data_IF_348093356673
#
_entry.id   IF_348093356673
#
_cell.length_a   1.000
_cell.length_b   1.000
_cell.length_c   1.000
_cell.angle_alpha   90.00
_cell.angle_beta   90.00
_cell.angle_gamma   90.00
#
_symmetry.space_group_name_H-M   'P 1'
#
loop_
_entity.id
_entity.type
_entity.pdbx_description
1 polymer ?
#
# COMPACT_ATOMS: atom_id res chain seq x y z
N UNK A 1 3.88 -1.14 4.50
CA UNK A 1 3.08 -2.00 3.42
C UNK A 1 4.16 -2.50 2.32
N UNK A 2 4.04 -3.17 1.74
CA UNK A 2 4.73 -4.74 1.22
C UNK A 2 3.93 -5.21 -0.23
N UNK A 3 4.33 -4.96 -0.77
CA UNK A 3 3.22 -6.14 -2.06
C UNK A 3 3.78 -6.92 -2.11
N UNK A 4 3.34 -8.03 -2.97
CA UNK A 4 3.56 -9.31 -3.63
C UNK A 4 2.19 -10.06 -4.61
N UNK A 5 3.13 -10.16 -5.69
CA UNK A 5 2.26 -11.01 -6.86
C UNK A 5 2.20 -12.12 -6.62
N UNK A 6 1.37 -12.52 -7.06
CA UNK A 6 1.05 -14.22 -7.48
C UNK A 6 2.04 -14.57 -9.05
N UNK A 7 3.02 -15.39 -9.03
CA UNK A 7 3.47 -15.86 -10.07
C UNK A 7 3.18 -17.19 -10.93
N UNK A 8 2.17 -17.17 -11.86
CA UNK A 8 2.22 -18.42 -12.24
C UNK A 8 3.59 -19.13 -12.63
N UNK A 9 4.37 -18.37 -13.08
CA UNK A 9 5.56 -19.96 -13.67
C UNK A 9 6.20 -19.94 -12.64
N UNK A 10 6.32 -19.56 -11.36
CA UNK A 10 7.18 -20.60 -10.35
C UNK A 10 7.10 -21.91 -9.99
N UNK A 11 7.47 -22.77 -10.94
CA UNK A 11 7.35 -24.06 -10.59
C UNK A 11 7.73 -24.62 -9.18
N UNK A 12 8.35 -22.97 -8.53
CA UNK A 12 8.85 -23.58 -6.85
C UNK A 12 8.37 -23.28 -5.98
N UNK A 13 7.29 -24.09 -5.14
CA UNK A 13 6.47 -24.36 -4.26
C UNK A 13 5.97 -23.26 -3.62
N UNK A 14 6.40 -21.93 -3.45
CA UNK A 14 6.35 -20.69 -2.16
C UNK A 14 4.94 -19.81 -3.63
N UNK A 15 4.52 -19.80 -4.90
CA UNK A 15 3.17 -19.41 -5.20
C UNK A 15 3.20 -17.83 -4.87
N UNK A 16 4.19 -16.82 -4.50
CA UNK A 16 4.05 -15.42 -3.99
C UNK A 16 5.58 -15.00 -4.52
N UNK A 17 6.03 -14.21 -5.16
CA UNK A 17 6.46 -13.26 -6.08
C UNK A 17 6.48 -11.99 -5.07
N UNK A 18 7.86 -11.25 -4.64
CA UNK A 18 7.69 -10.07 -3.84
C UNK A 18 7.92 -8.97 -4.72
N UNK A 19 7.15 -7.78 -4.94
CA UNK A 19 7.20 -6.94 -6.16
C UNK A 19 8.98 -6.18 -6.23
N UNK A 20 9.73 -5.71 -7.17
CA UNK A 20 11.14 -5.10 -7.04
C UNK A 20 11.00 -4.09 -6.37
N UNK A 21 10.04 -3.10 -6.24
CA UNK A 21 10.18 -1.65 -5.72
C UNK A 21 10.31 -2.55 -3.99
N UNK A 22 9.62 -3.64 -3.28
CA UNK A 22 9.64 -4.07 -1.84
C UNK A 22 10.81 -4.99 -1.44
N UNK A 23 11.89 -4.97 -2.59
CA UNK A 23 13.07 -5.90 -2.35
C UNK A 23 13.99 -5.95 -1.23
N UNK A 24 13.99 -4.40 -0.79
CA UNK A 24 14.46 -3.31 0.19
C UNK A 24 14.11 -4.31 1.53
N UNK A 25 12.77 -4.03 1.45
CA UNK A 25 11.89 -4.44 2.67
C UNK A 25 12.03 -6.07 2.78
N UNK A 26 11.55 -6.68 1.65
CA UNK A 26 11.65 -8.37 1.83
C UNK A 26 13.44 -8.68 2.46
N UNK A 27 14.52 -8.05 1.97
CA UNK A 27 15.81 -8.65 2.62
C UNK A 27 15.83 -7.78 4.18
N UNK A 28 15.07 -6.44 4.33
CA UNK A 28 15.32 -6.07 5.76
C UNK A 28 14.26 -7.25 6.56
N UNK A 29 13.76 -7.79 6.15
CA UNK A 29 12.93 -8.80 7.57
C UNK A 29 13.51 -10.57 7.09
N UNK A 30 14.79 -10.47 6.73
CA UNK A 30 15.24 -11.38 6.76
C UNK A 30 14.85 -12.34 5.18
N UNK A 31 14.75 -11.91 4.35
CA UNK A 31 14.48 -12.97 3.06
C UNK A 31 13.63 -14.15 3.42
N UNK A 32 12.51 -14.28 4.33
CA UNK A 32 11.34 -14.90 4.94
C UNK A 32 10.27 -14.72 3.93
N UNK A 33 10.30 -13.46 4.04
CA UNK A 33 8.56 -12.56 4.00
C UNK A 33 7.94 -13.34 2.87
N UNK A 34 8.08 -13.62 1.72
CA UNK A 34 7.33 -15.14 0.59
C UNK A 34 6.93 -15.75 1.42
N UNK A 35 7.72 -16.56 2.12
CA UNK A 35 7.15 -17.52 3.06
C UNK A 35 6.14 -17.07 4.39
N UNK A 36 6.57 -16.35 5.27
CA UNK A 36 5.68 -16.19 5.57
C UNK A 36 4.31 -15.60 5.52
N UNK A 37 4.04 -14.90 4.20
CA UNK A 37 3.12 -14.89 3.41
C UNK A 37 2.17 -15.82 3.17
N UNK A 38 2.91 -17.01 2.27
CA UNK A 38 2.74 -18.22 1.99
C UNK A 38 1.47 -19.03 3.46
N UNK A 39 2.74 -18.78 4.53
CA UNK A 39 2.36 -19.32 5.91
C UNK A 39 0.65 -19.08 6.72
N UNK A 40 0.90 -17.64 6.22
CA UNK A 40 -0.47 -17.00 6.64
C UNK A 40 -1.82 -17.35 5.32
N UNK A 41 -1.41 -18.28 4.43
CA UNK A 41 -2.54 -17.99 3.57
C UNK A 41 -2.86 -17.14 1.84
N UNK A 42 -1.59 -16.67 2.39
CA UNK A 42 -1.78 -14.60 1.01
C UNK A 42 -1.32 -15.61 -0.37
N UNK A 43 -1.90 -15.59 -0.69
CA UNK A 43 -1.94 -15.76 -2.39
C UNK A 43 -1.49 -14.81 -3.49
N UNK A 44 -1.98 -13.87 -2.98
CA UNK A 44 -1.26 -12.87 -3.74
C UNK A 44 -2.16 -12.41 -4.69
N UNK A 45 -3.52 -12.72 -4.87
CA UNK A 45 -4.81 -11.79 -5.30
C UNK A 45 -5.18 -10.88 -4.90
N UNK A 46 -4.93 -9.66 -6.11
CA UNK A 46 -5.71 -8.67 -6.48
C UNK A 46 -6.27 -7.93 -4.78
N UNK A 47 -5.87 -7.26 -4.13
CA UNK A 47 -6.43 -6.45 -3.35
C UNK A 47 -6.55 -7.25 -1.79
N UNK A 48 -5.99 -8.53 -2.07
CA UNK A 48 -5.82 -9.25 -0.67
C UNK A 48 -4.93 -8.96 -0.07
N UNK A 49 -5.30 -8.67 1.28
CA UNK A 49 -4.16 -7.60 2.97
C UNK A 49 -3.95 -8.91 3.51
N UNK A 50 -2.52 -8.88 3.73
CA UNK A 50 -2.15 -9.70 4.88
C UNK A 50 -1.62 -9.00 5.92
N UNK A 51 -1.64 -8.76 7.43
CA UNK A 51 -0.61 -8.39 8.38
C UNK A 51 0.06 -9.11 9.11
N UNK A 52 1.33 -8.51 9.06
CA UNK A 52 2.37 -9.69 9.56
C UNK A 52 3.20 -8.74 10.58
N UNK A 53 3.37 -8.98 11.76
CA UNK A 53 4.50 -8.30 12.86
C UNK A 53 5.72 -8.18 12.38
N UNK A 54 6.61 -7.38 12.75
CA UNK A 54 7.97 -6.69 12.44
C UNK A 54 9.05 -7.93 12.73
N UNK A 55 9.71 -8.55 11.66
CA UNK A 55 10.95 -9.31 11.37
C UNK A 55 12.13 -8.87 11.29
N UNK A 56 13.53 -9.08 11.62
CA UNK A 56 14.86 -8.99 10.88
C UNK A 56 14.67 -7.11 11.49
N UNK A 57 15.49 -6.17 10.77
CA UNK A 57 16.14 -4.83 10.76
C UNK A 57 14.74 -4.00 10.46
N UNK A 58 13.36 -4.56 10.25
CA UNK A 58 12.38 -3.93 9.99
C UNK A 58 11.83 -2.43 10.70
N UNK A 59 11.86 -1.07 10.75
CA UNK A 59 11.98 -0.69 11.59
C UNK A 59 10.21 -0.30 11.86
N UNK A 60 9.58 -0.34 11.18
CA UNK A 60 7.97 -0.90 11.37
C UNK A 60 7.53 -1.68 12.41
N UNK A 61 6.61 -1.52 13.18
CA UNK A 61 5.92 -2.47 14.14
C UNK A 61 5.22 -3.37 13.59
N UNK A 62 4.72 -3.53 11.92
CA UNK A 62 3.63 -4.19 11.22
C UNK A 62 4.01 -3.97 9.91
N UNK A 63 3.84 -5.07 8.70
CA UNK A 63 4.24 -5.28 7.53
C UNK A 63 3.13 -5.43 7.01
N UNK A 64 2.27 -4.65 6.15
CA UNK A 64 0.93 -4.59 5.59
C UNK A 64 1.54 -5.80 4.28
N UNK A 65 1.11 -6.20 3.87
CA UNK A 65 1.69 -6.63 1.92
C UNK A 65 0.02 -7.03 1.69
N UNK A 66 0.13 -6.44 0.57
CA UNK A 66 -1.40 -6.69 -0.55
C UNK A 66 -0.88 -6.71 -1.81
N UNK A 67 -1.50 -7.98 -2.30
CA UNK A 67 -1.56 -8.66 -3.55
C UNK A 67 -1.59 -7.85 -4.73
N UNK A 68 -1.45 -7.78 -5.53
CA UNK A 68 -1.69 -6.87 -6.84
C UNK A 68 -2.11 -8.04 -7.96
N UNK A 69 -2.33 -9.04 -7.74
CA UNK A 69 -2.65 -10.50 -8.75
C UNK A 69 -1.81 -10.69 -9.81
N UNK A 70 -1.32 -9.14 -10.68
CA UNK A 70 -0.09 -9.71 -11.88
C UNK A 70 0.96 -9.36 -11.32
N UNK A 71 2.37 -9.87 -11.79
CA UNK A 71 3.43 -8.96 -11.83
C UNK A 71 3.70 -7.78 -12.32
N UNK A 72 2.82 -7.31 -13.48
CA UNK A 72 2.81 -5.76 -13.94
C UNK A 72 1.11 -5.21 -13.95
N UNK A 73 0.51 -4.44 -12.47
CA UNK A 73 -0.58 -4.13 -12.86
C UNK A 73 -0.87 -3.49 -13.31
N UNK A 74 -1.64 -2.56 -14.00
CA UNK A 74 -2.19 -1.70 -14.88
C UNK A 74 -2.25 -0.35 -13.25
N UNK A 75 -2.39 0.68 -13.74
CA UNK A 75 -2.31 1.97 -12.66
C UNK A 75 -3.35 1.96 -11.78
N UNK A 76 -4.80 1.18 -12.51
CA UNK A 76 -5.78 1.19 -11.47
C UNK A 76 -5.79 -0.01 -10.34
N UNK A 77 -5.11 -1.19 -10.94
CA UNK A 77 -4.72 -2.02 -9.75
C UNK A 77 -3.41 -1.50 -8.78
N UNK A 78 -2.48 -0.29 -9.33
CA UNK A 78 -1.84 0.10 -8.13
C UNK A 78 -2.66 1.15 -7.11
N UNK A 79 -4.02 1.47 -8.03
CA UNK A 79 -4.40 2.78 -7.05
C UNK A 79 -5.41 2.33 -6.22
N UNK A 80 -5.83 0.42 -6.46
CA UNK A 80 -6.66 -0.38 -4.95
C UNK A 80 -5.50 -0.39 -4.85
N UNK A 81 -4.78 -0.78 -4.31
CA UNK A 81 -3.79 -2.01 -3.88
C UNK A 81 -3.23 -0.64 -3.27
N UNK A 82 -3.04 0.40 -3.00
CA UNK A 82 -2.42 1.50 -2.45
C UNK A 82 -3.73 1.92 -0.89
N UNK A 83 -4.53 2.09 -1.94
CA UNK A 83 -5.79 2.28 -1.41
C UNK A 83 -7.06 1.33 -0.11
N UNK A 84 -6.62 -0.01 -0.29
CA UNK A 84 -6.69 -1.29 0.66
C UNK A 84 -5.83 -1.21 1.71
N UNK A 85 -4.14 -1.16 1.27
CA UNK A 85 -2.97 -0.60 2.13
C UNK A 85 -3.00 0.10 3.19
N UNK A 86 -3.56 1.60 2.94
CA UNK A 86 -3.95 2.64 3.58
C UNK A 86 -4.92 2.56 4.59
N UNK A 87 -6.44 1.87 4.09
CA UNK A 87 -7.55 1.52 4.59
C UNK A 87 -7.18 0.67 5.73
N UNK A 88 -6.10 -0.34 5.57
CA UNK A 88 -5.72 -1.81 5.96
C UNK A 88 -4.55 -0.88 7.65
N UNK A 89 -4.07 -0.20 7.42
CA UNK A 89 -3.11 0.72 8.00
C UNK A 89 -4.10 1.62 9.22
N UNK A 90 -5.41 2.01 8.87
CA UNK A 90 -6.01 2.29 9.88
C UNK A 90 -6.02 2.25 11.63
N UNK A 91 -5.96 3.60 12.50
CA UNK A 91 -5.31 3.57 13.85
C UNK A 91 -3.42 4.06 14.02
N UNK A 92 -2.79 3.51 12.65
CA UNK A 92 -1.52 4.11 12.74
C UNK A 92 -1.47 5.71 12.46
N UNK A 93 -0.21 5.83 13.21
CA UNK A 93 0.28 6.91 13.02
C UNK A 93 0.62 7.76 11.16
N UNK A 94 1.35 6.70 11.03
CA UNK A 94 2.26 6.91 9.89
C UNK A 94 2.07 5.40 9.05
N UNK A 95 2.05 5.96 7.53
CA UNK A 95 2.25 4.43 6.65
C UNK A 95 3.55 4.98 5.58
N UNK A 96 4.28 3.74 5.12
CA UNK A 96 5.15 4.12 4.00
C UNK A 96 4.54 2.92 2.95
N UNK A 97 4.60 3.65 2.15
CA UNK A 97 3.68 2.60 0.58
C UNK A 97 5.08 2.09 0.12
N UNK A 98 5.58 0.71 -0.46
CA UNK A 98 6.55 0.64 -1.35
C UNK A 98 6.15 -0.23 -1.80
N UNK A 99 5.29 0.98 -3.22
CA UNK A 99 4.90 0.18 -4.61
C UNK A 99 5.30 0.40 -5.82
N UNK A 100 5.24 -0.29 -6.84
CA UNK A 100 5.55 0.53 -7.83
C UNK A 100 5.02 1.81 -7.99
N UNK A 101 6.28 2.47 -8.36
CA UNK A 101 5.91 3.92 -8.32
C UNK A 101 7.01 4.89 -9.45
N UNK A 102 7.23 4.04 -10.63
CA UNK A 102 8.66 4.31 -11.27
C UNK A 102 8.65 5.17 -12.53
N UNK A 103 6.98 5.28 -12.45
CA UNK A 103 6.60 6.00 -13.67
C UNK A 103 5.40 7.44 -13.20
N UNK A 104 5.42 8.55 -14.29
CA UNK A 104 4.36 9.35 -12.95
C UNK A 104 2.66 9.04 -12.91
N UNK A 105 2.69 7.96 -13.76
CA UNK A 105 1.49 7.67 -14.43
C UNK A 105 1.19 6.69 -13.20
N UNK A 106 1.94 5.70 -12.93
CA UNK A 106 1.95 4.82 -11.53
C UNK A 106 2.07 5.59 -10.01
N UNK A 107 3.03 6.14 -10.40
CA UNK A 107 3.05 7.48 -8.69
C UNK A 107 1.96 8.20 -8.48
N UNK A 108 1.20 8.69 -9.74
CA UNK A 108 -0.28 9.18 -9.45
C UNK A 108 -1.03 8.08 -8.94
N UNK A 109 -1.48 7.06 -9.50
CA UNK A 109 -2.22 6.10 -9.34
C UNK A 109 -1.98 5.55 -7.52
N UNK A 110 -0.70 5.56 -7.30
CA UNK A 110 -0.64 4.98 -5.92
C UNK A 110 -0.50 6.22 -4.93
N UNK A 111 -0.57 7.67 -5.13
CA UNK A 111 -1.01 8.44 -4.34
C UNK A 111 -2.45 8.89 -4.50
N UNK A 112 -3.08 9.01 -5.77
CA UNK A 112 -4.40 8.55 -5.31
C UNK A 112 -5.29 7.61 -4.74
N UNK A 113 -4.53 6.45 -4.76
CA UNK A 113 -5.29 5.08 -3.61
C UNK A 113 -4.70 5.52 -2.68
N UNK A 114 -3.90 6.13 -1.94
CA UNK A 114 -3.58 6.54 -0.88
C UNK A 114 -4.35 8.12 -0.11
N UNK A 115 -4.62 8.52 -0.81
CA UNK A 115 -5.13 9.92 -0.22
C UNK A 115 -6.81 9.13 -0.19
N UNK A 116 -7.40 8.66 -1.44
CA UNK A 116 -8.54 8.12 -1.29
C UNK A 116 -8.85 6.66 0.54
N UNK A 117 -7.89 6.49 -0.11
CA UNK A 117 -8.11 5.24 1.01
C UNK A 117 -7.51 5.71 2.67
N UNK A 118 -7.26 7.02 2.87
CA UNK A 118 -7.17 7.53 4.12
C UNK A 118 -8.20 8.25 4.52
N UNK A 119 -9.21 8.35 3.54
CA UNK A 119 -10.46 9.02 3.80
C UNK A 119 -11.62 8.00 4.67
N UNK A 120 -12.37 9.21 5.28
CA UNK A 120 -13.04 8.22 6.46
C UNK A 120 -14.39 8.72 7.08
N UNK A 121 -15.51 9.18 6.28
CA UNK A 121 -16.39 9.86 6.85
C UNK A 121 -17.32 9.61 8.02
N UNK A 122 -17.46 10.36 9.28
CA UNK A 122 -17.14 9.94 10.33
C UNK A 122 -18.53 10.95 11.32
N UNK A 123 -18.78 11.89 10.09
CA UNK A 123 -20.18 13.61 10.58
C UNK A 123 -21.18 12.78 11.25
N UNK A 124 -21.77 11.40 11.08
CA UNK A 124 -23.18 11.07 11.73
C UNK A 124 -22.73 10.00 12.55
N UNK A 125 -21.98 9.58 13.26
CA UNK A 125 -21.18 7.90 13.65
C UNK A 125 -20.88 9.00 15.18
N UNK A 126 -21.98 9.12 16.12
CA UNK A 126 -21.58 9.50 17.43
C UNK A 126 -21.26 8.24 18.47
N UNK A 127 -22.20 7.14 18.31
CA UNK A 127 -22.10 5.92 18.97
C UNK A 127 -20.87 5.31 18.97
N UNK A 128 -21.10 4.98 17.06
CA UNK A 128 -19.99 3.62 16.71
C UNK A 128 -18.64 4.36 16.35
N UNK A 129 -18.02 6.03 16.53
CA UNK A 129 -17.18 6.23 15.98
C UNK A 129 -16.25 5.96 17.04
N UNK A 130 -16.45 5.50 18.21
CA UNK A 130 -15.13 5.29 19.16
C UNK A 130 -14.55 3.62 19.78
N UNK A 131 -15.43 3.46 18.45
CA UNK A 131 -15.29 1.86 17.92
C UNK A 131 -14.18 1.78 16.40
N UNK A 132 -14.62 2.77 16.03
CA UNK A 132 -13.66 2.66 14.13
C UNK A 132 -12.12 3.50 14.88
N UNK A 133 -10.99 2.76 14.41
CA UNK A 133 -9.93 3.44 14.04
C UNK A 133 -9.79 4.50 13.22
N UNK A 134 -9.19 5.72 13.54
CA UNK A 134 -9.39 6.88 12.63
C UNK A 134 -8.16 6.51 11.31
N UNK A 135 -8.46 7.25 10.32
CA UNK A 135 -7.52 7.02 8.97
C UNK A 135 -6.27 7.34 9.37
N UNK A 136 -4.89 6.75 8.86
CA UNK A 136 -3.61 6.82 8.87
C UNK A 136 -3.11 9.17 8.98
N UNK A 137 -2.49 9.07 9.45
CA UNK A 137 -2.44 10.86 9.76
C UNK A 137 -1.09 11.15 8.47
N UNK A 138 -0.46 10.42 7.76
CA UNK A 138 1.28 10.46 7.53
C UNK A 138 1.48 9.32 6.30
N UNK A 139 1.20 9.81 5.20
CA UNK A 139 1.23 8.76 4.04
C UNK A 139 2.69 8.85 3.66
N UNK A 140 3.60 8.53 3.54
CA UNK A 140 4.41 8.12 2.47
C UNK A 140 4.76 7.22 1.00
N UNK A 141 5.04 7.56 0.45
CA UNK A 141 5.41 6.88 -1.16
C UNK A 141 7.25 7.17 -1.45
N UNK A 142 7.62 5.50 -1.32
CA UNK A 142 8.85 5.44 -1.57
C UNK A 142 8.74 5.49 -3.48
N UNK A 143 9.50 6.06 -3.88
CA UNK A 143 10.27 5.92 -5.29
C UNK A 143 11.14 6.67 -5.49
N UNK A 144 11.70 6.03 -6.66
CA UNK A 144 12.67 6.77 -7.22
C UNK A 144 12.45 8.10 -7.48
N UNK A 145 11.85 8.19 -7.89
CA UNK A 145 11.15 9.85 -8.67
C UNK A 145 11.19 10.68 -7.16
N UNK A 146 11.46 10.61 -5.97
CA UNK A 146 11.51 11.48 -5.21
C UNK A 146 12.11 12.60 -5.21
N UNK A 147 13.06 13.18 -6.12
CA UNK A 147 13.50 14.24 -6.73
C UNK A 147 13.58 15.07 -7.66
N UNK A 148 12.46 14.29 -8.01
CA UNK A 148 11.80 15.03 -9.80
C UNK A 148 11.00 16.10 -9.60
N UNK A 149 11.21 17.12 -10.26
CA UNK A 149 10.07 18.51 -10.06
C UNK A 149 8.17 17.86 -10.47
N UNK A 150 8.67 16.70 -11.27
CA UNK A 150 7.19 16.51 -12.20
C UNK A 150 6.58 15.26 -11.28
N UNK A 151 7.28 15.08 -10.66
CA UNK A 151 6.66 14.05 -9.14
C UNK A 151 5.95 15.04 -8.37
N UNK A 152 6.98 15.92 -7.65
CA UNK A 152 6.54 17.50 -7.13
C UNK A 152 5.25 17.02 -7.34
N UNK A 153 4.92 17.82 -8.88
CA UNK A 153 3.49 18.43 -9.62
C UNK A 153 2.85 17.37 -9.45
N UNK A 154 3.23 16.25 -10.13
CA UNK A 154 2.27 14.84 -10.01
C UNK A 154 1.28 14.98 -8.39
N UNK A 155 1.95 14.81 -7.25
CA UNK A 155 1.80 14.62 -6.12
C UNK A 155 1.01 16.12 -5.63
N UNK A 156 0.85 17.20 -6.01
CA UNK A 156 0.32 18.66 -6.02
C UNK A 156 -1.31 18.41 -6.46
N UNK A 157 -0.79 18.30 -7.49
CA UNK A 157 -2.66 18.07 -8.48
C UNK A 157 -2.83 16.40 -7.92
N UNK A 158 -2.68 15.57 -7.54
CA UNK A 158 -3.85 14.61 -6.63
C UNK A 158 -4.21 15.20 -5.08
N UNK A 159 -3.10 15.81 -4.87
CA UNK A 159 -3.91 16.80 -3.43
C UNK A 159 -4.86 17.56 -3.63
N UNK A 160 -4.69 18.08 -4.64
CA UNK A 160 -5.77 18.88 -4.78
C UNK A 160 -7.11 17.93 -5.05
N UNK A 161 -6.99 17.52 -6.04
CA UNK A 161 -8.08 16.32 -6.45
C UNK A 161 -8.79 15.41 -4.96
N UNK A 162 -8.29 15.08 -4.51
CA UNK A 162 -8.57 14.44 -3.33
C UNK A 162 -9.66 15.45 -2.37
N UNK A 163 -8.79 16.56 -2.13
CA UNK A 163 -9.14 17.84 -1.32
C UNK A 163 -10.47 17.42 -2.05
N UNK A 164 -10.95 18.25 -2.81
CA UNK A 164 -12.26 18.22 -3.88
C UNK A 164 -12.90 16.85 -3.63
N UNK A 165 -12.75 16.17 -3.62
CA UNK A 165 -13.59 14.34 -3.48
C UNK A 165 -14.13 14.36 -2.22
N UNK A 166 -12.83 14.87 -1.29
CA UNK A 166 -13.19 14.63 0.14
C UNK A 166 -14.58 16.26 0.64
N UNK A 167 -14.48 16.67 0.15
CA UNK A 167 -15.35 17.97 0.02
C UNK A 167 -16.50 17.74 -0.26
N UNK A 168 -16.59 16.92 -1.37
CA UNK A 168 -18.33 16.35 -1.73
C UNK A 168 -18.56 15.42 -1.14
N UNK A 169 -17.65 14.36 -0.08
CA UNK A 169 -17.98 13.26 0.27
C UNK A 169 -18.89 13.53 2.00
N UNK A 170 -18.21 14.72 2.15
CA UNK A 170 -18.53 15.39 3.53
C UNK A 170 -20.04 15.53 3.44
#
# INVERSE_FOLDING_TARGET
VYLYTSNPDIATGDGIAIAPDSKAVSTAYGRTLARALTTLGATGDAGQVTRIPKAGSVAAPVVIAVGLGDAAPPPEGLRRAAGNAVRAAAGMESVTLALPATSEDELRAVTEGALFGAYAFATYRKKSAKAHKPPVKAVTVATALAKDKDAAAVVTSVKTVAKSLHLVRD
#
